data_IF_555043869184
#
_entry.id   IF_555043869184
#
_cell.length_a   1.000
_cell.length_b   1.000
_cell.length_c   1.000
_cell.angle_alpha   90.00
_cell.angle_beta   90.00
_cell.angle_gamma   90.00
#
_symmetry.space_group_name_H-M   'P 1'
#
loop_
_entity.id
_entity.type
_entity.pdbx_description
1 polymer ?
#
# COMPACT_ATOMS: atom_id res chain seq x y z
N UNK A 1 -6.59 1.10 -6.64
CA UNK A 1 -5.10 1.48 -6.50
C UNK A 1 -4.80 2.47 -5.25
N UNK A 2 -5.95 3.68 -5.31
CA UNK A 2 -5.17 4.39 -4.28
C UNK A 2 -6.20 4.06 -2.79
N UNK A 3 -6.58 3.20 -2.92
CA UNK A 3 -7.32 2.89 -1.54
C UNK A 3 -6.71 2.85 -0.28
N UNK A 4 -5.43 2.18 -0.40
CA UNK A 4 -4.52 2.32 1.05
C UNK A 4 -4.30 3.98 1.40
N UNK A 5 -4.17 4.53 1.01
CA UNK A 5 -3.36 5.71 1.26
C UNK A 5 -4.81 6.60 1.54
N UNK A 6 -6.06 6.48 0.97
CA UNK A 6 -7.23 6.93 1.14
C UNK A 6 -8.10 6.60 2.49
N UNK A 7 -7.36 5.36 3.08
CA UNK A 7 -7.52 4.71 4.45
C UNK A 7 -6.96 5.85 5.13
N UNK A 8 -5.66 6.30 5.44
CA UNK A 8 -4.72 7.10 6.18
C UNK A 8 -5.60 8.60 6.25
N UNK A 9 -5.78 9.09 4.66
CA UNK A 9 -6.19 10.65 4.67
C UNK A 9 -7.82 10.54 5.03
N UNK A 10 -8.34 9.62 5.36
CA UNK A 10 -9.69 9.77 5.55
C UNK A 10 -9.88 9.96 7.22
N UNK A 11 -8.59 9.02 7.93
CA UNK A 11 -8.80 9.18 9.26
C UNK A 11 -7.88 10.56 9.80
N UNK A 12 -6.76 11.19 8.96
CA UNK A 12 -6.35 12.61 9.15
C UNK A 12 -7.19 13.70 8.88
N UNK A 13 -8.33 13.58 8.40
CA UNK A 13 -9.09 14.57 7.67
C UNK A 13 -10.08 14.39 8.35
N UNK A 14 -10.64 13.12 9.72
CA UNK A 14 -12.13 13.22 10.06
C UNK A 14 -12.39 14.88 10.98
N UNK A 15 -13.39 15.21 10.67
CA UNK A 15 -14.20 16.04 10.98
C UNK A 15 -13.60 17.53 10.02
N UNK A 16 -13.06 17.38 9.23
CA UNK A 16 -12.41 18.02 8.24
C UNK A 16 -13.03 18.46 6.48
N UNK A 17 -13.55 19.24 6.17
CA UNK A 17 -14.29 18.93 4.90
C UNK A 17 -13.18 19.27 4.00
N UNK A 18 -12.42 18.30 3.08
CA UNK A 18 -11.49 18.09 2.17
C UNK A 18 -12.09 18.08 0.69
N UNK A 19 -13.42 17.26 0.34
CA UNK A 19 -13.61 17.44 -1.30
C UNK A 19 -13.96 18.46 -1.56
N UNK A 20 -13.42 19.16 -2.88
CA UNK A 20 -13.81 20.01 -3.62
C UNK A 20 -15.17 20.10 -4.16
N UNK A 21 -15.98 21.34 -3.76
CA UNK A 21 -17.11 21.86 -4.06
C UNK A 21 -18.06 20.85 -4.98
N UNK A 22 -17.12 20.76 -5.84
CA UNK A 22 -17.74 19.94 -7.77
C UNK A 22 -17.88 18.76 -7.49
N UNK A 23 -17.75 18.11 -6.02
CA UNK A 23 -17.80 16.57 -5.72
C UNK A 23 -19.50 16.48 -4.80
N UNK A 24 -19.19 17.69 -3.98
CA UNK A 24 -20.42 17.57 -2.90
C UNK A 24 -21.01 18.72 -2.66
N UNK A 25 -20.75 19.97 -3.72
CA UNK A 25 -21.66 21.39 -3.39
C UNK A 25 -21.02 22.30 -2.08
N UNK A 26 -20.49 21.53 -1.37
CA UNK A 26 -19.83 22.44 -0.06
C UNK A 26 -18.95 23.08 -0.41
N UNK A 27 -18.33 24.44 0.64
CA UNK A 27 -16.86 24.81 0.17
C UNK A 27 -16.01 24.17 0.77
N UNK A 28 -14.56 23.94 0.26
CA UNK A 28 -13.71 23.27 1.16
C UNK A 28 -13.37 24.15 2.44
N UNK A 29 -12.77 22.92 3.36
CA UNK A 29 -11.98 23.93 4.31
C UNK A 29 -11.41 24.73 4.44
N UNK A 30 -11.30 25.76 4.94
CA UNK A 30 -9.77 26.99 4.57
C UNK A 30 -8.69 26.04 4.80
N UNK A 31 -7.37 26.70 4.50
CA UNK A 31 -6.03 25.78 4.66
C UNK A 31 -6.45 24.65 5.21
N UNK A 32 -6.98 23.04 4.15
CA UNK A 32 -7.30 22.05 4.94
C UNK A 32 -5.97 21.16 5.12
N UNK A 33 -4.70 21.30 4.40
CA UNK A 33 -4.06 20.82 4.81
C UNK A 33 -3.04 20.87 6.21
N UNK A 34 -3.16 22.11 6.69
CA UNK A 34 -3.08 22.37 8.08
C UNK A 34 -3.35 21.99 9.13
N UNK A 35 -4.60 21.51 8.99
CA UNK A 35 -5.66 20.69 9.62
C UNK A 35 -5.80 19.63 9.66
N UNK A 36 -5.03 18.97 9.53
CA UNK A 36 -4.78 17.32 9.12
C UNK A 36 -4.38 16.55 10.21
N UNK A 37 -4.65 15.76 11.05
CA UNK A 37 -4.25 14.90 12.51
C UNK A 37 -3.62 13.84 11.92
N UNK A 38 -2.11 14.13 11.85
CA UNK A 38 -1.61 12.62 11.14
C UNK A 38 -1.21 11.70 12.88
N UNK A 39 -1.81 11.86 14.25
CA UNK A 39 -1.86 10.86 15.05
C UNK A 39 -3.07 9.99 14.55
N UNK A 40 -3.97 10.32 13.93
CA UNK A 40 -4.95 9.23 13.53
C UNK A 40 -4.44 7.90 12.37
N UNK A 41 -3.54 8.07 11.50
CA UNK A 41 -3.44 7.76 10.59
C UNK A 41 -2.41 6.37 10.81
N UNK A 42 -2.58 5.34 9.92
CA UNK A 42 -1.54 3.58 10.14
C UNK A 42 -0.31 4.39 9.77
N UNK A 43 -0.29 4.50 8.73
CA UNK A 43 0.78 4.43 8.38
C UNK A 43 1.65 5.26 7.84
N UNK A 44 0.99 6.38 7.02
CA UNK A 44 1.75 7.79 6.72
C UNK A 44 1.47 9.02 7.66
N UNK A 45 2.43 10.33 7.35
CA UNK A 45 2.55 11.01 8.05
C UNK A 45 2.72 12.33 7.55
N UNK A 46 2.93 13.71 7.63
CA UNK A 46 3.47 14.62 6.62
C UNK A 46 2.78 14.87 5.47
N UNK A 47 1.98 14.35 4.92
CA UNK A 47 1.58 14.07 4.11
C UNK A 47 0.62 15.66 3.19
N UNK A 48 0.86 15.65 1.85
CA UNK A 48 -0.76 16.73 1.76
C UNK A 48 -1.31 16.93 0.79
N UNK A 49 -2.77 16.79 0.69
CA UNK A 49 -4.06 16.81 -0.13
C UNK A 49 -3.80 16.99 -1.09
N UNK A 50 -4.28 16.38 -2.60
CA UNK A 50 -4.52 17.39 -3.62
C UNK A 50 -5.80 18.08 -3.65
N UNK A 51 -6.10 19.05 -3.67
CA UNK A 51 -7.49 19.88 -3.73
C UNK A 51 -7.95 19.64 -5.24
N UNK A 52 -6.73 20.11 -5.66
CA UNK A 52 -7.73 20.12 -7.41
C UNK A 52 -8.39 18.95 -7.99
N UNK A 53 -9.58 18.91 -8.13
CA UNK A 53 -10.48 17.49 -8.88
C UNK A 53 -9.94 17.67 -10.35
N UNK A 54 -8.92 18.48 -11.07
CA UNK A 54 -8.22 17.76 -12.17
C UNK A 54 -6.98 16.71 -11.83
N UNK A 55 -6.66 16.55 -10.88
CA UNK A 55 -5.54 15.95 -10.60
C UNK A 55 -5.84 14.69 -9.72
N UNK A 56 -5.76 13.50 -10.65
CA UNK A 56 -6.05 12.39 -10.80
C UNK A 56 -5.66 11.73 -8.72
N UNK A 57 -4.22 12.13 -8.18
CA UNK A 57 -3.63 11.66 -6.85
C UNK A 57 -4.37 12.53 -5.92
N UNK A 58 -5.44 11.65 -4.87
CA UNK A 58 -5.48 12.45 -3.70
C UNK A 58 -4.36 13.13 -2.55
N UNK A 59 -3.03 12.63 -3.00
CA UNK A 59 -2.27 13.13 -1.73
C UNK A 59 -0.72 13.09 -2.52
N UNK A 60 -0.04 13.64 -1.93
CA UNK A 60 1.41 13.16 -2.11
C UNK A 60 2.02 12.04 -1.28
N UNK A 61 0.94 11.09 -0.53
CA UNK A 61 1.58 9.45 -0.17
C UNK A 61 2.01 8.44 -1.58
N UNK A 62 1.57 8.86 -2.19
CA UNK A 62 1.67 8.37 -3.81
C UNK A 62 2.99 9.13 -4.43
N UNK A 63 3.45 9.01 -5.46
CA UNK A 63 4.33 9.28 -6.37
C UNK A 63 3.53 10.17 -7.05
N UNK A 64 4.51 11.02 -7.59
CA UNK A 64 4.35 12.68 -8.08
C UNK A 64 2.95 12.58 -9.12
N UNK A 65 1.93 13.84 -9.06
CA UNK A 65 1.12 13.80 -10.48
C UNK A 65 1.48 13.24 -11.37
N UNK A 66 2.45 14.53 -11.67
CA UNK A 66 3.25 14.25 -13.05
C UNK A 66 3.92 12.84 -13.78
N UNK A 67 3.44 11.42 -12.62
CA UNK A 67 4.04 10.20 -12.79
C UNK A 67 2.37 10.00 -13.52
N UNK A 68 2.58 9.88 -14.59
CA UNK A 68 1.48 9.74 -15.59
C UNK A 68 0.67 8.30 -15.22
N UNK A 69 -0.37 7.65 -14.80
CA UNK A 69 -0.52 6.56 -14.28
C UNK A 69 -0.67 5.45 -15.30
N UNK A 70 0.41 5.62 -16.41
CA UNK A 70 0.30 4.30 -17.69
C UNK A 70 0.32 2.78 -16.95
N UNK A 71 -0.52 2.12 -17.20
CA UNK A 71 -0.57 0.71 -16.94
C UNK A 71 0.75 -0.02 -17.77
N UNK A 72 1.82 -0.41 -16.82
CA UNK A 72 2.87 -0.86 -17.37
C UNK A 72 2.94 -2.41 -17.43
N UNK A 73 3.63 -3.16 -18.14
CA UNK A 73 3.77 -4.59 -18.63
C UNK A 73 4.47 -4.88 -17.05
N UNK A 74 3.86 -6.22 -16.72
CA UNK A 74 4.60 -7.00 -15.46
C UNK A 74 5.94 -7.14 -15.18
N UNK A 75 6.96 -6.62 -16.73
CA UNK A 75 7.95 -6.64 -16.66
C UNK A 75 8.69 -5.22 -15.64
N UNK A 76 7.88 -4.56 -15.93
CA UNK A 76 8.23 -3.04 -15.24
C UNK A 76 7.27 -2.50 -14.52
N UNK A 77 6.99 -3.32 -13.61
CA UNK A 77 6.09 -3.25 -12.46
C UNK A 77 6.30 -4.26 -11.41
N UNK A 78 7.39 -4.38 -10.73
CA UNK A 78 8.03 -5.34 -9.73
C UNK A 78 8.63 -4.39 -8.13
N UNK A 79 8.58 -4.92 -7.51
CA UNK A 79 9.49 -4.88 -5.67
C UNK A 79 10.27 -5.54 -5.70
N UNK A 80 11.32 -5.47 -4.81
CA UNK A 80 11.97 -6.37 -3.82
C UNK A 80 12.04 -6.45 -2.30
N UNK A 81 11.46 -7.61 -2.04
CA UNK A 81 11.02 -8.11 -0.83
C UNK A 81 12.58 -8.07 0.50
N UNK A 82 12.82 -7.36 1.70
CA UNK A 82 13.90 -7.58 2.25
C UNK A 82 14.28 -8.62 2.58
N UNK A 83 15.78 -8.65 2.16
CA UNK A 83 16.45 -10.17 2.85
C UNK A 83 16.54 -10.21 4.61
N UNK A 84 15.91 -11.55 5.09
CA UNK A 84 15.69 -11.26 6.67
C UNK A 84 15.85 -12.77 6.85
N UNK A 85 16.24 -12.45 8.39
CA UNK A 85 16.67 -13.92 9.05
C UNK A 85 15.34 -14.34 9.60
N UNK A 86 15.25 -15.86 9.79
CA UNK A 86 13.90 -15.83 10.84
C UNK A 86 14.70 -15.75 12.03
N UNK A 87 15.38 -15.61 12.30
CA UNK A 87 15.97 -15.18 13.85
C UNK A 87 15.71 -14.12 13.93
N UNK A 88 15.51 -12.92 13.24
CA UNK A 88 15.50 -11.56 13.22
C UNK A 88 14.59 -11.08 12.54
N UNK A 89 13.75 -11.78 12.15
CA UNK A 89 12.24 -11.05 11.18
C UNK A 89 11.40 -10.79 12.14
N UNK A 90 11.29 -9.22 11.84
CA UNK A 90 10.20 -8.56 12.75
C UNK A 90 8.61 -8.76 12.54
N UNK A 91 7.99 -9.65 11.38
CA UNK A 91 7.07 -9.58 11.18
C UNK A 91 7.56 -11.62 10.69
N UNK A 92 7.09 -12.60 11.90
CA UNK A 92 7.86 -13.72 11.65
C UNK A 92 6.32 -14.40 10.62
N UNK A 93 7.11 -15.55 9.72
CA UNK A 93 6.63 -16.22 9.12
C UNK A 93 6.08 -15.32 7.61
N UNK A 94 5.57 -14.00 7.98
CA UNK A 94 5.16 -13.39 6.63
C UNK A 94 5.78 -13.73 5.09
N UNK A 95 6.71 -13.18 5.31
CA UNK A 95 7.98 -13.43 4.55
C UNK A 95 8.79 -14.45 4.15
N UNK A 96 8.87 -15.46 5.39
CA UNK A 96 9.73 -16.56 5.34
C UNK A 96 9.28 -17.61 4.30
N UNK A 97 7.51 -17.78 4.03
CA UNK A 97 6.63 -18.72 3.33
C UNK A 97 6.88 -18.11 1.91
N UNK A 98 7.95 -17.25 1.32
CA UNK A 98 7.45 -16.99 -0.26
C UNK A 98 8.64 -17.63 -0.68
N UNK A 99 8.72 -17.93 -2.05
CA UNK A 99 9.72 -18.48 -2.68
C UNK A 99 10.29 -17.87 -3.73
N UNK A 100 10.45 -16.40 -3.52
CA UNK A 100 10.96 -15.52 -4.75
C UNK A 100 11.34 -14.11 -3.34
N UNK A 101 12.48 -13.73 -3.60
CA UNK A 101 12.33 -12.18 -3.12
C UNK A 101 11.78 -11.32 -3.89
N UNK A 102 12.08 -11.49 -5.23
CA UNK A 102 11.33 -10.63 -6.36
C UNK A 102 9.65 -10.77 -6.55
N UNK A 103 8.93 -9.67 -6.61
CA UNK A 103 7.75 -9.76 -7.01
C UNK A 103 7.24 -8.90 -7.98
N UNK A 104 6.64 -10.10 -9.06
CA UNK A 104 6.60 -8.89 -10.62
C UNK A 104 5.04 -8.94 -10.42
N UNK A 105 4.67 -8.09 -11.30
CA UNK A 105 3.36 -7.66 -11.63
C UNK A 105 1.90 -7.42 -10.63
N UNK A 106 2.61 -6.60 -9.34
CA UNK A 106 1.55 -6.13 -9.03
C UNK A 106 1.66 -4.34 -9.60
N UNK A 107 1.04 -4.63 -10.60
CA UNK A 107 0.19 -3.87 -11.54
C UNK A 107 -0.30 -2.55 -10.70
N UNK A 108 -0.66 -1.59 -11.00
CA UNK A 108 -1.83 -0.44 -10.61
C UNK A 108 -1.30 1.08 -11.44
N UNK A 109 -2.41 1.61 -11.07
CA UNK A 109 -2.00 3.06 -11.49
C UNK A 109 -1.43 3.98 -10.18
N UNK A 110 -1.45 3.74 -9.34
CA UNK A 110 -0.56 3.79 -7.67
C UNK A 110 0.14 2.74 -7.68
N UNK A 111 1.63 3.31 -7.76
CA UNK A 111 2.70 2.21 -7.85
C UNK A 111 3.06 1.54 -6.56
N UNK A 112 3.17 2.79 -5.61
CA UNK A 112 3.99 2.84 -4.45
C UNK A 112 4.20 4.05 -3.68
N UNK A 113 4.48 4.28 -2.77
CA UNK A 113 4.31 5.03 -1.52
C UNK A 113 5.62 5.83 -1.28
N UNK A 114 6.14 7.62 -0.87
CA UNK A 114 6.77 7.82 -1.09
C UNK A 114 7.05 7.27 0.34
N UNK A 115 8.58 7.22 0.52
CA UNK A 115 9.16 6.70 1.99
C UNK A 115 9.31 8.14 3.05
N UNK A 116 9.56 8.94 2.23
CA UNK A 116 9.54 10.07 3.19
C UNK A 116 8.04 10.29 4.30
N UNK A 117 6.57 9.62 3.43
CA UNK A 117 5.73 9.88 4.06
C UNK A 117 5.31 8.75 4.97
N UNK A 118 6.20 7.77 5.11
CA UNK A 118 6.02 6.64 5.82
C UNK A 118 6.27 7.06 7.29
N UNK A 119 5.80 6.68 8.45
CA UNK A 119 5.69 6.80 9.68
C UNK A 119 6.96 6.02 10.26
N UNK A 120 7.89 6.23 11.38
CA UNK A 120 9.05 5.25 11.54
C UNK A 120 8.62 3.91 12.14
N UNK A 121 7.69 3.59 12.56
CA UNK A 121 7.55 2.76 13.39
C UNK A 121 7.01 1.68 12.50
N UNK A 122 6.51 2.05 11.02
CA UNK A 122 6.09 1.08 9.70
C UNK A 122 7.17 0.01 9.68
N UNK A 123 6.90 -1.22 9.10
CA UNK A 123 7.71 -1.91 8.78
C UNK A 123 8.04 -1.83 7.29
N UNK A 124 9.03 -1.76 6.88
CA UNK A 124 9.35 -1.57 4.71
C UNK A 124 9.35 -3.59 4.58
N UNK A 125 8.11 -4.21 4.39
CA UNK A 125 8.73 -5.40 4.11
C UNK A 125 8.91 -5.46 2.38
N UNK A 126 8.49 -4.54 1.29
CA UNK A 126 9.39 -4.42 -0.01
C UNK A 126 9.39 -3.29 -0.83
N UNK A 127 10.41 -2.99 -1.46
CA UNK A 127 10.31 -1.76 -2.45
C UNK A 127 10.96 -2.18 -3.67
N UNK A 128 11.02 -0.36 -4.53
CA UNK A 128 11.56 -0.91 -5.66
C UNK A 128 12.98 -0.22 -5.60
N UNK A 129 14.04 -1.20 -5.67
CA UNK A 129 15.21 -0.58 -5.40
C UNK A 129 16.29 0.43 -6.50
N UNK A 130 14.95 0.90 -7.34
CA UNK A 130 15.49 1.78 -8.51
C UNK A 130 14.92 3.62 -8.04
N UNK A 131 14.04 3.25 -7.06
CA UNK A 131 13.41 4.13 -7.08
C UNK A 131 12.91 4.69 -5.35
N UNK A 132 12.94 6.10 -4.92
CA UNK A 132 12.36 5.52 -3.35
C UNK A 132 10.66 5.34 -3.18
N UNK A 133 10.38 4.71 -4.00
CA UNK A 133 8.88 3.88 -3.73
C UNK A 133 9.56 2.88 -2.67
N UNK A 134 7.90 2.65 -1.60
CA UNK A 134 7.76 1.58 -1.07
C UNK A 134 6.69 0.78 -1.35
N UNK A 135 6.64 -0.56 -1.81
CA UNK A 135 5.48 -1.03 -2.31
C UNK A 135 5.01 -2.01 -1.04
N UNK A 136 5.46 -2.40 -0.23
CA UNK A 136 4.50 -3.01 0.72
C UNK A 136 5.33 -3.37 1.82
N UNK A 137 4.61 -2.64 2.84
CA UNK A 137 4.73 -2.19 4.28
C UNK A 137 3.57 -2.47 5.53
N UNK A 138 4.03 -2.66 6.55
CA UNK A 138 3.14 -3.40 7.81
C UNK A 138 3.55 -2.64 8.88
N UNK A 139 2.14 -2.91 9.33
CA UNK A 139 2.20 -2.07 11.02
C UNK A 139 1.30 -2.40 11.75
N UNK A 140 1.56 -2.25 13.16
CA UNK A 140 0.35 -2.86 14.50
C UNK A 140 -0.35 -1.91 14.57
N UNK A 141 -1.58 -2.15 14.51
CA UNK A 141 -2.72 -0.86 15.35
C UNK A 141 -3.42 -1.61 16.52
N UNK A 142 -2.72 -1.12 17.36
CA UNK A 142 -3.79 -1.59 18.70
C UNK A 142 -3.54 -3.18 18.82
N UNK A 143 -4.16 -3.77 18.84
CA UNK A 143 -4.33 -5.34 18.77
C UNK A 143 -3.83 -6.06 17.99
N UNK A 144 -4.28 -5.05 16.65
CA UNK A 144 -4.56 -5.84 15.42
C UNK A 144 -3.33 -5.38 14.73
N UNK A 145 -2.88 -5.72 13.06
CA UNK A 145 -2.10 -5.79 12.52
C UNK A 145 -2.98 -4.62 11.14
N UNK A 146 -2.43 -4.47 10.58
CA UNK A 146 -2.34 -3.40 9.06
C UNK A 146 -0.98 -3.63 8.23
N UNK A 147 -1.69 -3.93 6.80
CA UNK A 147 -0.90 -4.53 5.72
C UNK A 147 -1.19 -3.64 4.49
N UNK A 148 -0.45 -2.43 3.77
CA UNK A 148 -0.39 -1.90 2.60
C UNK A 148 0.38 -2.44 1.49
N UNK A 149 0.09 -2.80 0.12
CA UNK A 149 0.58 -3.36 -0.67
C UNK A 149 -0.05 -2.04 -1.92
N UNK A 150 1.09 -1.09 -2.16
CA UNK A 150 1.28 -0.57 -3.58
C UNK A 150 1.40 -1.11 -4.77
N UNK A 151 0.04 -1.21 -5.32
CA UNK A 151 -0.16 -1.68 -6.61
C UNK A 151 -1.58 -2.86 -7.14
N UNK A 152 -1.90 -3.24 -8.37
CA UNK A 152 -2.77 -4.07 -8.76
C UNK A 152 -3.15 -5.46 -8.33
N UNK A 153 -3.81 -6.56 -8.72
CA UNK A 153 -3.75 -7.92 -8.44
C UNK A 153 -2.80 -8.20 -9.17
N UNK A 154 -1.65 -9.29 -8.71
CA UNK A 154 -0.86 -9.76 -8.87
C UNK A 154 -1.63 -10.87 -10.30
N UNK A 155 -0.16 -10.73 -11.27
CA UNK A 155 -0.99 -11.55 -12.61
C UNK A 155 -2.19 -11.01 -13.37
N UNK A 156 -2.74 -10.00 -12.87
CA UNK A 156 -3.74 -9.61 -13.74
C UNK A 156 -3.45 -8.04 -14.03
N UNK A 157 -3.01 -8.35 -15.66
CA UNK A 157 -2.64 -7.15 -16.53
C UNK A 157 -3.32 -6.67 -17.41
N UNK A 158 -4.39 -6.78 -17.18
CA UNK A 158 -5.58 -6.47 -18.11
C UNK A 158 -6.94 -6.44 -17.81
N UNK A 159 -6.63 -6.31 -16.57
CA UNK A 159 -7.83 -6.11 -15.89
C UNK A 159 -8.90 -5.00 -15.87
N UNK A 160 -10.21 -5.18 -16.70
CA UNK A 160 -10.74 -4.11 -16.96
C UNK A 160 -12.09 -3.69 -16.05
N UNK A 161 -12.77 -2.63 -16.02
CA UNK A 161 -14.39 -2.57 -15.02
C UNK A 161 -15.07 -3.82 -16.26
N UNK A 162 -15.94 -4.42 -14.98
CA UNK A 162 -17.24 -5.43 -15.47
C UNK A 162 -15.99 -6.89 -15.88
N UNK A 163 -14.54 -6.82 -15.88
CA UNK A 163 -13.93 -8.51 -16.08
C UNK A 163 -14.93 -9.22 -14.77
N UNK A 164 -14.67 -10.56 -14.94
CA UNK A 164 -14.91 -11.83 -14.15
C UNK A 164 -13.65 -11.47 -13.09
N UNK A 165 -14.12 -12.44 -11.91
CA UNK A 165 -12.96 -12.05 -11.08
C UNK A 165 -11.53 -13.29 -11.48
N UNK A 166 -10.66 -13.01 -10.86
CA UNK A 166 -9.50 -13.37 -11.42
C UNK A 166 -9.12 -15.09 -11.05
N UNK A 167 -9.58 -16.17 -11.82
CA UNK A 167 -9.14 -17.47 -12.28
C UNK A 167 -8.09 -17.74 -10.87
N UNK A 168 -7.66 -17.82 -9.69
CA UNK A 168 -6.38 -18.48 -8.70
C UNK A 168 -6.37 -19.84 -9.28
N UNK A 169 -7.22 -20.47 -9.57
CA UNK A 169 -6.57 -21.71 -9.52
C UNK A 169 -5.76 -22.01 -10.84
N UNK A 170 -5.48 -21.05 -11.72
CA UNK A 170 -4.87 -20.80 -13.01
C UNK A 170 -2.93 -19.73 -12.66
N UNK A 171 -3.47 -19.80 -11.09
CA UNK A 171 -2.01 -18.98 -10.77
C UNK A 171 -1.74 -19.21 -9.69
N UNK A 172 -1.51 -20.75 -9.43
CA UNK A 172 -1.43 -21.57 -7.63
C UNK A 172 -0.04 -21.53 -7.09
N UNK A 173 1.23 -20.94 -8.54
CA UNK A 173 2.31 -21.03 -7.92
C UNK A 173 3.09 -19.25 -7.88
N UNK A 174 1.85 -18.28 -7.76
CA UNK A 174 1.99 -16.99 -8.17
C UNK A 174 2.80 -16.60 -6.90
N UNK A 175 4.31 -15.84 -7.06
CA UNK A 175 4.15 -15.28 -5.87
C UNK A 175 3.42 -14.18 -5.06
N UNK A 176 3.24 -13.14 -5.61
CA UNK A 176 2.47 -12.03 -5.53
C UNK A 176 0.73 -12.53 -4.85
N UNK A 177 0.25 -13.57 -4.97
CA UNK A 177 -1.13 -14.16 -4.41
C UNK A 177 -0.51 -14.65 -3.19
N UNK A 178 0.62 -15.41 -2.92
CA UNK A 178 0.94 -15.99 -1.85
C UNK A 178 1.25 -14.97 -0.80
N UNK A 179 2.12 -13.65 -1.47
CA UNK A 179 2.22 -12.76 -0.20
C UNK A 179 0.67 -12.40 0.19
N UNK A 180 -0.34 -11.94 -0.35
CA UNK A 180 -1.49 -11.79 -0.14
C UNK A 180 -2.11 -12.78 0.79
N UNK A 181 -1.93 -13.92 0.50
CA UNK A 181 -2.10 -15.06 1.52
C UNK A 181 -1.77 -14.87 2.92
N UNK A 182 -0.23 -14.95 2.58
CA UNK A 182 0.32 -14.80 3.84
C UNK A 182 -0.08 -13.47 5.26
N UNK A 183 -0.67 -12.60 4.41
CA UNK A 183 -1.21 -11.29 5.40
C UNK A 183 -2.45 -12.03 5.76
N UNK A 184 -3.49 -12.96 5.09
CA UNK A 184 -4.72 -13.17 5.96
C UNK A 184 -4.04 -14.31 6.91
N UNK A 185 -2.68 -15.19 6.37
CA UNK A 185 -3.20 -16.16 7.27
C UNK A 185 -2.12 -15.82 8.64
N UNK A 186 -1.18 -15.03 8.52
CA UNK A 186 -0.40 -14.83 9.57
C UNK A 186 -0.98 -14.07 11.06
N UNK A 187 -2.17 -13.08 10.68
CA UNK A 187 -2.51 -12.62 12.23
C UNK A 187 -2.82 -13.67 13.43
N UNK A 188 -3.45 -15.13 12.27
CA UNK A 188 -4.38 -16.17 12.79
C UNK A 188 -3.43 -17.16 13.01
N UNK A 189 -2.00 -17.16 13.12
CA UNK A 189 -0.68 -18.05 13.09
C UNK A 189 -0.32 -17.57 15.10
N UNK A 190 -0.89 -18.84 15.34
CA UNK A 190 -0.28 -19.03 16.91
C UNK A 190 1.43 -18.52 17.05
N UNK A 191 1.93 -17.82 17.93
CA UNK A 191 3.11 -17.82 18.34
C UNK A 191 3.45 -19.22 18.65
N UNK A 192 4.52 -19.48 18.55
CA UNK A 192 5.13 -20.99 19.36
C UNK A 192 5.84 -20.34 20.05
N UNK A 193 5.95 -20.79 20.76
CA UNK A 193 7.25 -20.38 21.99
C UNK A 193 8.49 -20.79 21.21
N UNK A 194 9.43 -20.25 21.57
CA UNK A 194 11.00 -20.88 20.77
C UNK A 194 11.25 -21.83 21.54
N UNK A 195 11.94 -22.52 20.77
CA UNK A 195 12.37 -23.97 21.33
C UNK A 195 14.18 -23.31 21.17
N UNK A 196 14.56 -23.28 22.61
CA UNK A 196 15.90 -22.18 22.34
C UNK A 196 17.12 -23.79 22.60
#
# INVERSE_FOLDING_TARGET
CSATDTYDIALAEDGIDAAHQVFDGTPITPNVNSKLDYKKTFAFTDFSLMTDPMVYEFSDIDFPPSHNPITRGAEADYFTLFEFSAKYDPVPTMLTQNHVAVIKGFMGQTTGFHRERIKKHVVLLGEDPASPQVKYLHGNFGQGTYTFLGGHDPEDYQHFVGDPPTDLSLHRNSPGYRLILNNILFPAARKKERKT
#
